data_IF_952492038845
#
_entry.id   IF_952492038845
#
_cell.length_a   1.000
_cell.length_b   1.000
_cell.length_c   1.000
_cell.angle_alpha   90.00
_cell.angle_beta   90.00
_cell.angle_gamma   90.00
#
_symmetry.space_group_name_H-M   'P 1'
#
loop_
_entity.id
_entity.type
_entity.pdbx_description
1 polymer ?
#
# COMPACT_ATOMS: atom_id res chain seq x y z
N UNK A 1 -11.69 5.78 9.69
CA UNK A 1 -11.60 4.57 9.65
C UNK A 1 -10.51 4.48 7.89
N UNK A 2 -9.21 4.44 8.46
CA UNK A 2 -7.94 4.19 6.87
C UNK A 2 -7.53 3.00 7.13
N UNK A 3 -7.30 2.14 5.91
CA UNK A 3 -6.28 1.36 5.57
C UNK A 3 -4.84 1.81 4.60
N UNK A 4 -3.67 1.42 5.35
CA UNK A 4 -2.37 1.77 4.75
C UNK A 4 -2.38 0.75 3.77
N UNK A 5 -1.94 1.41 2.96
CA UNK A 5 -1.01 0.79 1.33
C UNK A 5 0.40 1.52 1.45
N UNK A 6 1.15 0.81 0.73
CA UNK A 6 2.72 0.87 0.67
C UNK A 6 3.36 0.31 -0.88
N UNK A 7 4.23 1.05 -1.01
CA UNK A 7 5.01 0.64 -2.72
C UNK A 7 4.43 1.55 -3.52
N UNK A 8 3.75 2.34 -3.52
CA UNK A 8 3.40 3.15 -4.54
C UNK A 8 2.96 2.50 -5.93
N UNK A 9 2.37 3.40 -6.94
CA UNK A 9 1.92 2.36 -7.97
C UNK A 9 2.60 3.53 -8.96
N UNK A 10 1.86 2.73 -10.71
CA UNK A 10 2.83 3.65 -11.66
C UNK A 10 2.59 5.04 -11.84
N UNK A 11 1.83 6.07 -11.05
CA UNK A 11 1.07 7.20 -11.08
C UNK A 11 2.48 7.83 -10.25
N UNK A 12 3.09 7.03 -9.25
CA UNK A 12 4.06 7.38 -7.99
C UNK A 12 4.93 8.05 -8.36
N UNK A 13 5.20 8.67 -9.29
CA UNK A 13 6.43 9.05 -10.43
C UNK A 13 7.36 9.25 -9.51
N UNK A 14 7.27 10.18 -8.53
CA UNK A 14 7.87 10.92 -7.74
C UNK A 14 8.67 10.12 -6.55
N UNK A 15 9.92 9.94 -6.41
CA UNK A 15 11.14 9.69 -5.42
C UNK A 15 10.52 10.04 -3.91
N UNK A 16 9.81 10.86 -3.78
CA UNK A 16 9.29 11.23 -2.45
C UNK A 16 8.51 10.22 -1.92
N UNK A 17 7.36 9.83 -2.93
CA UNK A 17 6.58 8.83 -2.88
C UNK A 17 6.48 7.11 -2.62
N UNK A 18 8.04 6.48 -3.29
CA UNK A 18 8.08 5.64 -3.32
C UNK A 18 9.25 5.03 -2.38
N UNK A 19 9.22 5.22 -1.06
CA UNK A 19 10.13 4.93 -0.12
C UNK A 19 9.35 4.06 0.89
N UNK A 20 10.38 3.47 1.05
CA UNK A 20 10.34 2.01 2.11
C UNK A 20 9.36 2.74 3.49
N UNK A 21 9.82 3.84 3.49
CA UNK A 21 9.04 4.69 4.71
C UNK A 21 7.29 5.18 4.22
N UNK A 22 7.23 5.50 3.33
CA UNK A 22 5.96 6.30 2.97
C UNK A 22 4.40 5.63 2.97
N UNK A 23 3.97 6.15 3.66
CA UNK A 23 2.31 5.23 4.47
C UNK A 23 1.64 6.30 3.62
N UNK A 24 0.41 5.84 2.59
CA UNK A 24 -0.55 6.12 2.60
C UNK A 24 -2.12 5.73 3.17
N UNK A 25 -3.08 6.60 3.24
CA UNK A 25 -3.70 6.04 3.68
C UNK A 25 -6.01 6.80 3.02
N UNK A 26 -6.45 5.63 2.85
CA UNK A 26 -7.65 6.02 2.29
C UNK A 26 -8.76 5.21 2.82
N UNK A 27 -9.52 5.93 2.86
CA UNK A 27 -10.67 4.84 3.07
C UNK A 27 -11.36 3.57 2.39
N UNK A 28 -11.47 2.46 3.21
CA UNK A 28 -11.62 0.88 2.83
C UNK A 28 -12.44 1.18 1.61
N UNK A 29 -13.82 2.11 1.53
CA UNK A 29 -14.08 1.96 0.06
C UNK A 29 -13.82 2.76 -0.82
N UNK A 30 -12.71 3.18 -1.10
CA UNK A 30 -12.08 4.16 -1.99
C UNK A 30 -11.71 2.93 -3.02
N UNK A 31 -11.83 2.85 -4.36
CA UNK A 31 -11.13 2.03 -5.60
C UNK A 31 -10.58 3.01 -6.39
N UNK A 32 -9.07 2.22 -6.54
CA UNK A 32 -8.40 3.47 -7.57
C UNK A 32 -7.38 2.55 -8.65
N UNK A 33 -7.37 2.36 -9.83
CA UNK A 33 -6.36 1.50 -10.69
C UNK A 33 -5.23 1.66 -10.16
N UNK A 34 -4.84 2.31 -9.56
CA UNK A 34 -3.09 1.97 -8.77
C UNK A 34 -3.31 1.60 -7.13
N UNK A 35 -4.32 1.08 -7.27
CA UNK A 35 -4.06 0.24 -5.92
C UNK A 35 -4.53 -1.46 -6.47
N UNK A 36 -3.79 -2.04 -5.64
CA UNK A 36 -3.85 -3.80 -5.57
C UNK A 36 -3.31 -4.44 -4.31
N UNK A 37 -3.35 -5.98 -4.51
CA UNK A 37 -3.08 -6.44 -3.14
C UNK A 37 -1.70 -7.36 -3.04
N UNK A 38 -1.08 -7.66 -2.24
CA UNK A 38 0.02 -8.67 -2.23
C UNK A 38 -0.11 -9.68 -0.90
N UNK A 39 -0.66 -10.63 -1.52
CA UNK A 39 -0.85 -11.82 -0.06
C UNK A 39 0.79 -12.05 0.75
N UNK A 40 0.27 -12.64 1.55
CA UNK A 40 1.25 -12.92 2.83
C UNK A 40 1.36 -14.07 3.32
N UNK A 41 1.99 -14.97 3.48
CA UNK A 41 1.93 -15.78 4.68
C UNK A 41 2.29 -15.65 6.09
N UNK A 42 1.31 -16.04 6.96
CA UNK A 42 1.60 -16.09 8.27
C UNK A 42 2.08 -17.36 8.66
N UNK A 43 3.25 -16.49 8.83
CA UNK A 43 3.78 -18.26 10.15
C UNK A 43 3.63 -18.46 11.44
N UNK A 44 3.28 -19.51 11.71
CA UNK A 44 3.35 -19.77 13.03
C UNK A 44 3.80 -20.70 13.48
N UNK A 45 4.96 -19.87 14.49
CA UNK A 45 6.30 -20.32 14.97
C UNK A 45 5.24 -21.24 16.52
N UNK A 46 6.09 -22.62 17.03
CA UNK A 46 6.53 -23.53 18.00
C UNK A 46 5.57 -22.85 19.25
#
# INVERSE_FOLDING_TARGET
>A
MFYVYRGGGWYNIDRSRARAGVRHGNSPSYRDNGLGFRCARVEVGP
#
